data_IF_936908276557
#
_entry.id   IF_936908276557
#
_cell.length_a   1.000
_cell.length_b   1.000
_cell.length_c   1.000
_cell.angle_alpha   90.00
_cell.angle_beta   90.00
_cell.angle_gamma   90.00
#
_symmetry.space_group_name_H-M   'P 1'
#
loop_
_entity.id
_entity.type
_entity.pdbx_description
1 polymer ?
#
# COMPACT_ATOMS: atom_id res chain seq x y z
N UNK A 1 -9.99 -11.69 -11.58
CA UNK A 1 -9.88 -10.27 -11.43
C UNK A 1 -10.46 -9.84 -10.39
N UNK A 2 -9.64 -9.64 -9.32
CA UNK A 2 -10.56 -8.96 -7.36
C UNK A 2 -11.07 -7.55 -8.20
N UNK A 3 -12.41 -7.01 -7.47
CA UNK A 3 -12.67 -5.71 -7.23
C UNK A 3 -12.30 -5.21 -5.96
N UNK A 4 -11.22 -4.40 -5.84
CA UNK A 4 -11.40 -3.78 -4.37
C UNK A 4 -11.93 -2.44 -4.57
N UNK A 5 -12.57 -2.09 -3.13
CA UNK A 5 -12.92 -1.15 -3.08
C UNK A 5 -12.64 -0.62 -1.57
N UNK A 6 -11.89 0.98 -1.12
CA UNK A 6 -10.95 1.07 -0.38
C UNK A 6 -11.26 2.71 0.11
N UNK A 7 -10.88 2.49 0.81
CA UNK A 7 -10.71 3.96 1.79
C UNK A 7 -10.11 3.58 2.90
N UNK A 8 -8.66 5.21 3.42
CA UNK A 8 -7.77 5.44 4.08
C UNK A 8 -8.20 6.29 4.78
N UNK A 9 -7.42 6.82 6.54
CA UNK A 9 -7.36 8.16 6.94
C UNK A 9 -6.53 8.03 7.42
N UNK A 10 -6.14 9.11 7.69
CA UNK A 10 -4.87 9.25 8.39
C UNK A 10 -4.68 9.06 9.61
N UNK A 11 -3.71 8.92 10.35
CA UNK A 11 -3.93 9.02 12.43
C UNK A 11 -3.40 9.58 12.92
N UNK A 12 -3.48 10.30 13.68
CA UNK A 12 -1.96 10.81 14.64
C UNK A 12 -1.18 9.76 15.11
N UNK A 13 -0.06 9.45 15.53
CA UNK A 13 1.05 8.52 16.57
C UNK A 13 0.07 7.96 17.75
N UNK A 14 -0.77 8.91 18.31
CA UNK A 14 -1.38 8.42 19.72
C UNK A 14 -2.54 7.96 19.17
N UNK A 15 -3.06 7.87 17.98
CA UNK A 15 -4.66 7.24 17.40
C UNK A 15 -4.61 5.93 16.95
N UNK A 16 -3.10 5.61 16.72
CA UNK A 16 -2.45 4.70 15.57
C UNK A 16 -2.05 3.54 16.55
N UNK A 17 -1.31 4.05 18.04
CA UNK A 17 -0.82 3.42 19.05
C UNK A 17 -2.10 3.06 20.17
N UNK A 18 -3.26 3.81 19.85
CA UNK A 18 -4.83 3.36 20.65
C UNK A 18 -4.91 2.25 20.09
N UNK A 19 -5.53 2.39 18.64
CA UNK A 19 -6.08 1.60 17.95
C UNK A 19 -5.16 0.36 17.76
N UNK A 20 -3.82 0.04 17.60
CA UNK A 20 -2.86 -1.53 17.86
C UNK A 20 -2.53 -1.78 18.66
N UNK A 21 -2.69 -1.62 20.27
CA UNK A 21 -2.61 -1.95 21.34
C UNK A 21 -3.09 -3.36 21.83
N UNK A 22 -1.84 -3.74 22.00
CA UNK A 22 -1.97 -5.46 22.07
C UNK A 22 -1.97 -6.27 20.93
N UNK A 23 -1.87 -5.45 19.28
CA UNK A 23 -1.66 -6.37 18.45
C UNK A 23 0.19 -6.27 18.07
N UNK A 24 0.21 -7.76 18.22
CA UNK A 24 1.59 -8.75 17.68
C UNK A 24 1.60 -8.80 16.58
N UNK A 25 2.62 -8.99 15.18
CA UNK A 25 2.44 -9.67 14.01
C UNK A 25 2.11 -8.12 12.96
N UNK A 26 3.06 -7.41 13.20
CA UNK A 26 3.37 -6.63 12.18
C UNK A 26 4.04 -7.02 11.33
N UNK A 27 3.84 -7.33 10.15
CA UNK A 27 4.54 -7.52 8.78
C UNK A 27 5.05 -6.11 7.82
N UNK A 28 6.11 -6.55 7.37
CA UNK A 28 7.11 -5.67 6.88
C UNK A 28 6.61 -5.53 5.57
N UNK A 29 6.37 -4.74 5.00
CA UNK A 29 6.15 -4.95 3.32
C UNK A 29 7.37 -3.75 2.43
N UNK A 30 8.08 -4.26 1.35
CA UNK A 30 8.60 -3.73 0.30
C UNK A 30 7.96 -3.97 -0.82
N UNK A 31 8.22 -2.62 -1.76
CA UNK A 31 6.64 -2.55 -2.84
C UNK A 31 8.10 -2.02 -3.40
N UNK A 32 8.14 -2.24 -4.91
CA UNK A 32 8.74 -1.69 -6.06
C UNK A 32 8.04 -1.81 -6.98
N UNK A 33 7.34 -0.36 -7.02
CA UNK A 33 6.46 0.45 -8.12
C UNK A 33 7.21 0.62 -9.54
N UNK A 34 6.24 -0.08 -10.76
CA UNK A 34 7.11 0.10 -11.88
C UNK A 34 6.40 1.21 -12.93
N UNK A 35 6.93 1.89 -13.51
CA UNK A 35 6.52 3.00 -13.84
C UNK A 35 7.13 2.98 -15.51
N UNK A 36 6.12 3.68 -16.71
CA UNK A 36 6.82 3.76 -17.69
C UNK A 36 7.47 5.41 -17.73
N UNK A 37 8.93 5.56 -18.70
CA UNK A 37 9.74 6.55 -18.04
C UNK A 37 8.89 7.83 -18.31
N UNK A 38 8.21 8.27 -19.41
CA UNK A 38 7.03 9.22 -19.06
C UNK A 38 5.99 9.11 -18.35
N UNK A 39 5.37 8.10 -17.27
CA UNK A 39 4.31 8.53 -16.38
C UNK A 39 3.48 7.62 -16.76
N UNK A 40 3.02 7.76 -18.65
CA UNK A 40 2.38 7.66 -19.06
C UNK A 40 0.97 6.43 -18.19
N UNK A 41 1.75 5.68 -17.98
CA UNK A 41 0.96 4.16 -17.25
C UNK A 41 0.12 4.86 -15.97
N UNK A 42 0.56 5.69 -15.40
CA UNK A 42 -0.36 6.72 -14.53
C UNK A 42 -1.75 6.42 -14.77
N UNK A 43 -2.15 7.71 -15.91
CA UNK A 43 -2.80 8.00 -16.85
C UNK A 43 -3.68 7.00 -17.40
N UNK A 44 -2.91 5.98 -18.14
CA UNK A 44 -3.75 4.41 -18.18
C UNK A 44 -4.60 3.85 -17.14
N UNK A 45 -3.67 4.10 -16.13
CA UNK A 45 -4.17 3.92 -14.54
C UNK A 45 -3.74 2.14 -14.44
N UNK A 46 -2.48 1.60 -15.14
CA UNK A 46 -1.90 0.35 -14.84
C UNK A 46 -0.47 0.56 -13.77
N UNK A 47 -1.05 0.10 -13.42
CA UNK A 47 0.24 -0.13 -11.87
C UNK A 47 1.08 -1.55 -11.85
N UNK A 48 1.86 -2.04 -12.40
CA UNK A 48 2.17 -3.19 -12.21
C UNK A 48 3.34 -2.81 -10.78
N UNK A 49 3.83 -3.99 -9.52
CA UNK A 49 4.49 -4.05 -8.91
C UNK A 49 4.66 -5.45 -8.69
N UNK A 50 6.18 -5.43 -7.75
CA UNK A 50 6.53 -6.57 -7.19
C UNK A 50 6.84 -6.23 -5.53
N UNK A 51 5.90 -7.23 -5.00
CA UNK A 51 6.09 -7.03 -3.64
C UNK A 51 6.46 -7.91 -2.55
N UNK A 52 7.39 -7.23 -1.49
CA UNK A 52 8.26 -8.29 -0.76
C UNK A 52 7.22 -8.41 0.34
N UNK A 53 6.92 -9.47 1.18
CA UNK A 53 6.26 -9.39 2.66
C UNK A 53 6.81 -10.55 3.09
N UNK A 54 7.55 -9.84 4.27
CA UNK A 54 8.21 -10.51 6.05
C UNK A 54 7.38 -10.59 6.72
N UNK A 55 6.89 -11.83 7.03
CA UNK A 55 5.78 -12.21 7.92
C UNK A 55 6.31 -11.97 9.27
N UNK A 56 5.65 -11.85 10.28
CA UNK A 56 6.36 -11.86 12.12
C UNK A 56 7.33 -13.41 11.66
N UNK A 57 6.98 -14.45 11.19
CA UNK A 57 7.52 -15.75 11.69
C UNK A 57 8.57 -16.06 10.80
N UNK A 58 9.17 -14.68 10.03
CA UNK A 58 10.09 -14.94 8.88
C UNK A 58 10.30 -15.37 7.80
N UNK A 59 8.82 -15.93 7.33
CA UNK A 59 8.10 -16.37 6.49
C UNK A 59 8.15 -15.29 5.33
N UNK A 60 9.11 -15.33 4.33
CA UNK A 60 9.18 -14.35 2.92
C UNK A 60 8.16 -14.74 2.10
N UNK A 61 6.93 -13.71 1.28
CA UNK A 61 6.56 -14.10 0.22
C UNK A 61 6.83 -12.96 -0.87
N UNK A 62 6.67 -13.40 -1.80
CA UNK A 62 7.00 -12.61 -3.34
C UNK A 62 5.72 -12.54 -3.75
N UNK A 63 5.29 -11.61 -4.20
CA UNK A 63 4.06 -11.01 -4.98
C UNK A 63 3.92 -10.02 -6.22
N UNK A 64 3.46 -10.84 -7.20
CA UNK A 64 3.68 -9.66 -8.89
C UNK A 64 1.79 -9.40 -8.51
N UNK A 65 2.28 -8.14 -8.89
CA UNK A 65 0.66 -7.26 -8.85
C UNK A 65 0.42 -6.36 -9.94
N UNK A 66 -0.67 -6.67 -10.79
CA UNK A 66 -1.14 -5.55 -11.40
C UNK A 66 -2.36 -4.56 -10.96
N UNK A 67 -2.36 -3.38 -10.57
CA UNK A 67 -3.34 -2.99 -10.36
C UNK A 67 -4.25 -1.68 -11.37
N UNK A 68 -4.89 -2.17 -11.54
CA UNK A 68 -5.89 -1.33 -12.72
C UNK A 68 -7.03 -0.51 -12.11
N UNK A 69 -6.90 1.06 -12.35
CA UNK A 69 -7.93 2.16 -12.39
C UNK A 69 -9.40 1.70 -13.03
N UNK A 70 -10.16 1.73 -12.05
CA UNK A 70 -11.61 1.35 -12.58
C UNK A 70 -12.30 2.43 -13.22
N UNK A 71 -12.71 3.34 -11.78
CA UNK A 71 -13.03 4.84 -11.83
C UNK A 71 -12.54 5.51 -10.69
N UNK A 72 -12.63 6.53 -10.88
CA UNK A 72 -13.00 7.83 -10.06
C UNK A 72 -13.93 7.88 -9.26
N UNK A 73 -13.93 7.77 -7.85
CA UNK A 73 -14.94 8.01 -6.95
C UNK A 73 -14.51 8.86 -6.06
N UNK A 74 -15.52 9.93 -5.22
CA UNK A 74 -15.29 11.11 -4.44
C UNK A 74 -14.59 10.39 -2.73
N UNK A 75 -15.54 9.31 -2.83
CA UNK A 75 -15.61 8.49 -1.20
C UNK A 75 -15.11 7.21 -1.55
N UNK A 76 -14.94 6.48 -2.55
CA UNK A 76 -14.01 5.24 -2.29
C UNK A 76 -12.71 4.97 -3.51
N UNK A 77 -11.83 4.26 -3.31
CA UNK A 77 -11.00 4.43 -4.18
C UNK A 77 -11.26 2.72 -4.52
N UNK A 78 -11.71 2.56 -6.00
CA UNK A 78 -11.54 1.31 -6.58
C UNK A 78 -10.89 1.10 -8.08
N UNK A 79 -10.46 -0.18 -7.60
CA UNK A 79 -9.91 -0.84 -8.94
C UNK A 79 -10.02 -2.57 -9.20
N UNK A 80 -9.68 -2.64 -10.01
CA UNK A 80 -9.27 -4.41 -10.72
C UNK A 80 -7.96 -4.74 -9.96
N UNK A 81 -7.84 -5.13 -9.09
CA UNK A 81 -6.03 -6.28 -8.77
C UNK A 81 -6.33 -7.92 -9.71
N UNK A 82 -5.08 -7.71 -10.39
CA UNK A 82 -4.46 -9.51 -10.54
C UNK A 82 -2.79 -9.13 -9.72
N UNK A 83 -3.58 -10.41 -8.78
CA UNK A 83 -2.53 -10.71 -7.95
C UNK A 83 -2.29 -12.34 -7.88
N UNK A 84 -0.57 -12.65 -8.33
CA UNK A 84 0.36 -14.34 -8.20
C UNK A 84 0.89 -14.08 -7.39
N UNK A 85 1.21 -14.79 -6.48
CA UNK A 85 2.02 -15.09 -5.62
C UNK A 85 3.17 -16.13 -6.18
N UNK A 86 4.69 -15.54 -6.35
CA UNK A 86 5.47 -15.79 -7.17
C UNK A 86 6.18 -17.51 -5.81
N UNK A 87 6.17 -18.41 -6.54
CA UNK A 87 7.24 -19.24 -5.57
C UNK A 87 8.70 -18.91 -5.78
N UNK A 88 9.11 -19.65 -4.51
CA UNK A 88 10.43 -19.65 -4.36
C UNK A 88 11.59 -20.36 -4.94
N UNK A 89 12.41 -19.44 -5.34
CA UNK A 89 13.28 -19.81 -6.57
C UNK A 89 13.01 -18.83 -7.65
N UNK A 90 12.16 -18.81 -7.79
CA UNK A 90 11.86 -17.69 -9.49
C UNK A 90 12.95 -16.86 -8.68
N UNK A 91 14.02 -16.43 -9.99
CA UNK A 91 14.34 -15.34 -9.93
C UNK A 91 13.58 -14.13 -10.04
N UNK A 92 13.85 -12.87 -9.42
CA UNK A 92 13.47 -12.08 -9.46
C UNK A 92 13.90 -10.89 -10.57
N UNK A 93 15.02 -11.27 -10.58
CA UNK A 93 15.78 -9.63 -12.09
C UNK A 93 15.13 -10.16 -13.35
N UNK A 94 14.73 -11.62 -13.61
CA UNK A 94 13.57 -11.90 -14.78
C UNK A 94 12.23 -11.38 -14.86
N UNK A 95 11.48 -11.10 -14.06
CA UNK A 95 10.34 -10.66 -13.64
C UNK A 95 10.25 -8.68 -13.65
N UNK A 96 11.73 -8.30 -13.34
CA UNK A 96 12.01 -7.29 -13.53
C UNK A 96 12.33 -7.08 -14.80
N UNK A 97 13.33 -7.63 -15.57
CA UNK A 97 13.86 -7.75 -17.00
C UNK A 97 12.47 -7.77 -18.04
N UNK A 98 11.51 -8.32 -17.50
CA UNK A 98 10.28 -8.83 -18.73
C UNK A 98 9.45 -7.18 -18.54
N UNK A 99 9.01 -6.63 -17.06
CA UNK A 99 8.53 -5.76 -16.94
C UNK A 99 9.03 -4.13 -17.80
N UNK A 100 10.39 -4.20 -17.59
CA UNK A 100 11.29 -3.15 -18.27
C UNK A 100 11.32 -3.49 -20.08
N UNK A 101 11.09 -4.69 -20.54
CA UNK A 101 10.59 -5.09 -21.56
C UNK A 101 9.26 -4.80 -22.62
N UNK A 102 8.58 -4.31 -21.21
CA UNK A 102 7.26 -4.01 -21.13
C UNK A 102 6.90 -2.73 -21.43
N UNK A 103 8.42 -1.73 -21.23
CA UNK A 103 8.32 -0.01 -21.08
C UNK A 103 8.39 0.24 -19.84
N UNK A 104 8.09 -0.86 -18.67
CA UNK A 104 8.31 -0.10 -17.23
C UNK A 104 9.65 0.10 -16.83
N UNK A 105 10.44 1.08 -16.98
CA UNK A 105 11.59 1.44 -16.52
C UNK A 105 11.80 2.23 -15.66
N UNK A 106 11.23 2.76 -15.46
CA UNK A 106 11.37 3.30 -13.88
C UNK A 106 10.61 2.71 -12.44
N UNK A 107 11.70 2.51 -11.75
CA UNK A 107 11.39 1.70 -10.74
C UNK A 107 11.35 2.60 -9.52
N UNK A 108 10.26 2.60 -8.70
CA UNK A 108 10.30 3.63 -7.24
C UNK A 108 9.79 2.96 -6.09
N UNK A 109 10.39 2.49 -4.57
CA UNK A 109 10.42 1.69 -3.81
C UNK A 109 9.65 2.73 -2.74
N UNK A 110 8.66 1.31 -2.19
CA UNK A 110 7.90 2.04 -1.15
C UNK A 110 8.46 1.07 0.08
N UNK A 111 8.07 1.07 0.97
CA UNK A 111 8.15 0.67 2.36
C UNK A 111 6.85 0.76 3.30
N UNK A 112 6.60 -0.20 3.91
CA UNK A 112 4.89 -0.02 4.86
C UNK A 112 5.42 -1.44 6.30
N UNK A 113 4.80 -0.84 7.24
CA UNK A 113 4.83 -2.08 8.15
C UNK A 113 3.08 -2.22 8.34
N UNK A 114 2.70 -3.08 8.26
CA UNK A 114 1.19 -3.26 8.18
C UNK A 114 0.39 -4.41 8.90
N UNK A 115 -0.58 -4.34 9.51
CA UNK A 115 -1.43 -5.09 10.48
C UNK A 115 -2.76 -5.30 9.83
N UNK A 116 -3.08 -6.41 9.22
CA UNK A 116 -4.38 -6.93 8.50
C UNK A 116 -5.29 -7.34 9.66
N UNK A 117 -6.49 -6.79 10.10
CA UNK A 117 -7.92 -7.60 11.07
C UNK A 117 -8.86 -7.90 9.72
N UNK A 118 -9.37 -8.96 9.69
CA UNK A 118 -10.61 -9.48 9.26
C UNK A 118 -11.40 -9.03 10.18
N UNK A 119 -12.51 -8.57 9.88
CA UNK A 119 -13.71 -8.36 9.99
C UNK A 119 -14.66 -9.32 9.67
N UNK A 120 -15.97 -9.72 11.00
CA UNK A 120 -16.99 -10.61 10.51
C UNK A 120 -17.40 -10.46 9.00
N UNK A 121 -17.89 -8.99 8.90
CA UNK A 121 -18.37 -8.67 8.10
C UNK A 121 -17.65 -8.48 6.75
N UNK A 122 -16.44 -9.46 6.42
CA UNK A 122 -15.53 -9.58 4.98
C UNK A 122 -14.54 -8.26 4.61
N UNK A 123 -14.83 -7.33 5.73
CA UNK A 123 -13.73 -5.84 5.48
C UNK A 123 -12.76 -6.59 5.88
N UNK A 124 -11.62 -6.45 5.11
CA UNK A 124 -9.88 -5.84 5.67
C UNK A 124 -10.09 -4.58 5.73
N UNK A 125 -9.22 -4.43 7.71
CA UNK A 125 -9.03 -3.46 8.60
C UNK A 125 -7.49 -3.16 8.58
N UNK A 126 -6.90 -2.33 7.56
CA UNK A 126 -5.49 -2.99 7.76
C UNK A 126 -4.71 -1.30 8.06
N UNK A 127 -4.05 -1.71 9.49
CA UNK A 127 -3.66 -0.02 9.98
C UNK A 127 -1.74 -0.29 9.20
N UNK A 128 -1.45 0.70 8.88
CA UNK A 128 -0.14 1.47 7.89
C UNK A 128 0.84 1.73 8.92
N UNK A 129 2.41 1.61 8.93
CA UNK A 129 3.30 2.70 9.86
C UNK A 129 3.72 2.77 8.02
N UNK A 130 3.75 3.90 7.46
CA UNK A 130 4.83 4.73 6.60
C UNK A 130 5.93 5.41 6.82
N UNK A 131 7.12 5.37 6.37
CA UNK A 131 7.96 6.48 6.50
C UNK A 131 7.29 8.01 6.79
N UNK A 132 6.17 8.43 6.13
CA UNK A 132 5.62 9.57 6.17
C UNK A 132 4.32 9.82 7.24
N UNK A 133 4.22 8.50 7.78
CA UNK A 133 2.34 8.61 8.98
C UNK A 133 2.06 7.37 8.72
N UNK A 134 0.75 7.39 9.54
CA UNK A 134 0.23 6.31 10.46
C UNK A 134 -1.10 6.73 9.47
N UNK A 135 -1.60 5.21 9.22
CA UNK A 135 -2.92 5.20 8.48
C UNK A 135 -3.39 4.09 9.08
N UNK A 136 -5.19 4.54 8.55
CA UNK A 136 -6.00 2.82 8.50
C UNK A 136 -6.36 2.86 6.97
N UNK A 137 -7.14 1.55 7.09
CA UNK A 137 -7.09 1.67 5.34
C UNK A 137 -8.59 0.68 5.72
N UNK A 138 -9.56 0.59 5.16
CA UNK A 138 -10.91 0.00 5.12
C UNK A 138 -11.04 -0.54 3.69
N UNK A 139 -10.86 -2.17 3.65
CA UNK A 139 -11.41 -2.42 1.98
C UNK A 139 -12.18 -3.56 2.02
N UNK A 140 -13.39 -2.87 1.38
CA UNK A 140 -14.94 -3.86 1.16
C UNK A 140 -15.89 -3.32 0.69
N UNK A 141 -17.27 -3.90 0.70
CA UNK A 141 -18.04 -3.34 0.56
C UNK A 141 -18.68 -1.46 1.28
N UNK A 142 -18.57 -0.71 0.44
CA UNK A 142 -19.19 1.05 0.50
C UNK A 142 -20.22 1.02 1.79
N UNK A 143 -20.93 0.43 2.32
CA UNK A 143 -21.87 0.10 3.00
C UNK A 143 -21.38 -0.61 4.07
N UNK A 144 -20.71 -1.24 3.93
CA UNK A 144 -19.95 -2.11 5.37
C UNK A 144 -18.45 -1.16 6.09
N UNK A 145 -17.76 -0.48 4.79
CA UNK A 145 -16.85 0.54 5.36
C UNK A 145 -17.72 1.57 6.18
N UNK A 146 -18.90 2.32 5.25
CA UNK A 146 -19.54 3.50 6.38
C UNK A 146 -19.50 2.97 7.74
N UNK A 147 -20.08 1.32 8.23
CA UNK A 147 -20.78 1.26 9.13
C UNK A 147 -19.02 1.19 10.45
N UNK A 148 -18.42 0.29 9.77
CA UNK A 148 -16.45 0.24 10.38
C UNK A 148 -15.95 1.70 11.04
N UNK A 149 -16.18 2.81 9.48
CA UNK A 149 -15.82 4.19 10.13
C UNK A 149 -16.72 4.89 11.54
N UNK A 150 -17.81 4.62 11.29
CA UNK A 150 -18.86 5.08 12.54
C UNK A 150 -18.55 4.21 13.63
N UNK A 151 -17.91 2.95 13.51
CA UNK A 151 -17.40 2.17 14.71
C UNK A 151 -16.16 2.54 15.71
N UNK A 152 -15.36 2.95 14.33
CA UNK A 152 -13.89 3.42 15.12
C UNK A 152 -13.95 4.60 15.28
N UNK A 153 -15.46 5.61 15.34
CA UNK A 153 -14.99 7.13 15.57
C UNK A 153 -14.54 7.76 13.86
N UNK A 154 -14.49 7.66 13.21
CA UNK A 154 -13.60 7.91 11.57
C UNK A 154 -14.43 8.80 10.81
N UNK A 155 -15.63 8.37 10.95
CA UNK A 155 -16.97 8.81 9.75
C UNK A 155 -16.53 10.22 8.85
N UNK A 156 -16.03 11.17 10.51
CA UNK A 156 -16.14 12.96 10.04
C UNK A 156 -14.65 13.16 9.61
N UNK A 157 -13.88 12.36 9.30
CA UNK A 157 -12.51 12.53 9.07
C UNK A 157 -12.00 12.66 7.39
N UNK A 158 -11.35 13.42 6.94
CA UNK A 158 -11.50 13.59 5.61
C UNK A 158 -10.77 11.75 5.08
N UNK A 159 -11.16 11.70 4.17
CA UNK A 159 -11.48 10.28 3.39
C UNK A 159 -9.99 10.59 2.47
N UNK A 160 -8.58 9.51 2.08
CA UNK A 160 -7.76 9.26 0.98
C UNK A 160 -8.72 8.46 -0.02
N UNK A 161 -9.04 8.78 -1.20
CA UNK A 161 -9.17 7.81 -2.21
C UNK A 161 -8.10 7.62 -3.02
N UNK A 162 -6.83 7.76 -2.98
CA UNK A 162 -5.18 7.94 -3.34
C UNK A 162 -4.18 6.79 -3.04
N UNK A 163 -3.83 6.72 -3.85
CA UNK A 163 -2.41 5.72 -3.41
C UNK A 163 -1.09 6.09 -2.50
N UNK A 164 -0.57 5.30 -1.68
CA UNK A 164 0.54 5.78 -0.44
C UNK A 164 1.71 6.64 -1.61
N UNK A 165 1.86 6.38 -2.93
CA UNK A 165 2.91 6.80 -3.67
C UNK A 165 2.16 8.14 -3.74
N UNK A 166 1.25 8.59 -4.63
CA UNK A 166 0.71 9.86 -4.25
C UNK A 166 0.67 10.67 -3.67
N UNK A 167 0.16 10.19 -2.19
CA UNK A 167 0.62 11.11 -0.56
C UNK A 167 2.09 11.40 -0.84
N UNK A 168 2.79 10.40 -0.91
CA UNK A 168 4.15 10.52 -0.49
C UNK A 168 4.72 11.52 -1.70
N UNK A 169 4.48 11.30 -2.69
CA UNK A 169 5.54 12.69 -3.69
C UNK A 169 4.45 14.32 -2.88
N UNK A 170 3.54 14.49 -2.94
CA UNK A 170 2.85 15.69 -2.13
C UNK A 170 3.60 15.63 -0.88
N UNK A 171 3.85 14.69 0.43
CA UNK A 171 4.72 15.08 1.22
C UNK A 171 5.99 15.27 0.80
N UNK A 172 6.80 14.58 0.23
CA UNK A 172 8.23 15.23 0.10
C UNK A 172 8.18 16.45 -0.56
N UNK A 173 7.68 16.64 -1.62
CA UNK A 173 7.21 18.32 -2.22
C UNK A 173 7.19 19.12 -1.20
N UNK A 174 6.20 18.84 -0.13
CA UNK A 174 5.82 19.96 0.87
C UNK A 174 7.13 20.12 2.25
N UNK A 175 8.01 18.83 1.67
CA UNK A 175 9.48 18.96 2.66
C UNK A 175 10.52 19.22 2.12
N UNK A 176 10.48 19.65 1.06
CA UNK A 176 12.04 19.37 0.25
C UNK A 176 12.64 18.19 0.16
N UNK A 177 12.07 17.28 -0.10
CA UNK A 177 12.60 15.97 0.22
C UNK A 177 13.34 15.60 -1.36
N UNK A 178 14.29 15.30 -1.88
CA UNK A 178 15.15 15.23 -3.03
C UNK A 178 14.17 13.49 -3.28
N UNK A 179 14.51 12.61 -1.97
CA UNK A 179 14.47 10.69 -2.36
C UNK A 179 13.22 10.99 -2.88
N UNK A 180 13.13 9.82 -4.25
CA UNK A 180 11.68 9.45 -4.27
C UNK A 180 10.76 8.06 -3.89
N UNK A 181 11.86 7.11 -3.22
CA UNK A 181 11.96 6.33 -2.44
C UNK A 181 10.93 6.36 -1.04
N UNK A 182 10.07 6.18 -0.56
CA UNK A 182 9.69 6.14 0.58
C UNK A 182 9.80 5.14 1.39
N UNK A 183 11.00 4.95 1.93
CA UNK A 183 11.79 4.14 2.70
C UNK A 183 12.18 4.43 4.04
N UNK A 184 12.04 3.50 5.28
CA UNK A 184 12.20 3.35 6.55
C UNK A 184 13.89 3.80 6.44
N UNK A 185 14.20 4.86 7.18
CA UNK A 185 15.61 5.06 7.57
C UNK A 185 16.43 4.12 8.00
N UNK A 186 17.48 3.40 7.86
CA UNK A 186 18.21 2.42 7.82
C UNK A 186 18.61 2.84 9.65
N UNK A 187 17.78 1.85 10.56
CA UNK A 187 18.27 2.65 11.80
C UNK A 187 20.22 2.21 12.12
N UNK A 188 20.83 3.01 11.91
CA UNK A 188 22.00 2.12 12.42
C UNK A 188 22.33 1.60 13.36
N UNK A 189 22.02 0.36 13.04
CA UNK A 189 22.28 -0.74 14.25
C UNK A 189 24.04 -0.96 14.25
N UNK A 190 24.05 -0.18 15.36
CA UNK A 190 25.76 -0.13 15.65
C UNK A 190 26.33 -1.71 15.92
N UNK A 191 27.56 -1.67 15.16
CA UNK A 191 28.51 -3.14 15.47
C UNK A 191 28.27 -3.51 16.78
#
# INVERSE_FOLDING_TARGET
MKKEIEVKIELTPEEFNAFTKGFSGFHFERTFGYFKEDFSNIQEGIFPRIKYVKNPNEEKEIILTVKRKVKDNAHFFEREEMEVKIQGGTDIEILRAMLKSLGFNKEIVFEKKRKNISSKDNVVISFDELPFGFFVEFEGEPEIINKYLDEYRLAGRPRITRAYLGLWEDYRKAHDIAEENCVFEKQNRGQ
#
